data_IF_660775193137
#
_entry.id   IF_660775193137
#
_cell.length_a   1.000
_cell.length_b   1.000
_cell.length_c   1.000
_cell.angle_alpha   90.00
_cell.angle_beta   90.00
_cell.angle_gamma   90.00
#
_symmetry.space_group_name_H-M   'P 1'
#
loop_
_entity.id
_entity.type
_entity.pdbx_description
1 polymer ?
#
# COMPACT_ATOMS: atom_id res chain seq x y z
N UNK A 1 -14.99 -21.07 -10.94
CA UNK A 1 -15.24 -20.16 -9.88
C UNK A 1 -15.91 -20.49 -8.74
N UNK A 2 -15.86 -21.08 -7.86
CA UNK A 2 -16.97 -20.92 -6.81
C UNK A 2 -17.11 -19.77 -6.13
N UNK A 3 -18.81 -19.59 -6.58
CA UNK A 3 -19.47 -18.01 -6.07
C UNK A 3 -20.20 -18.22 -5.01
N UNK A 4 -19.58 -17.66 -3.92
CA UNK A 4 -20.29 -17.31 -2.27
C UNK A 4 -21.17 -16.37 -2.79
N UNK A 5 -22.90 -17.09 -2.70
CA UNK A 5 -23.73 -15.82 -2.39
C UNK A 5 -23.69 -15.19 -1.07
N UNK A 6 -23.59 -13.98 -1.27
CA UNK A 6 -24.01 -13.29 0.46
C UNK A 6 -25.36 -12.41 -0.23
N UNK A 7 -26.10 -12.82 1.18
CA UNK A 7 -27.45 -11.85 0.64
C UNK A 7 -27.48 -11.38 2.52
N UNK A 8 -28.04 -9.95 1.85
CA UNK A 8 -28.92 -9.22 3.32
C UNK A 8 -29.97 -8.23 3.40
N UNK A 9 -30.17 -8.48 4.29
CA UNK A 9 -32.08 -8.05 4.51
C UNK A 9 -31.70 -6.97 5.08
N UNK A 10 -33.16 -6.13 5.36
CA UNK A 10 -33.11 -5.34 6.21
C UNK A 10 -32.52 -3.59 5.73
N UNK A 11 -32.66 -3.41 4.86
CA UNK A 11 -31.68 -2.23 3.57
C UNK A 11 -31.96 -0.78 3.76
N UNK A 12 -33.63 -0.46 4.77
CA UNK A 12 -34.02 0.58 4.44
C UNK A 12 -34.73 0.60 3.06
N UNK A 13 -35.66 1.80 3.22
CA UNK A 13 -36.36 1.92 1.72
C UNK A 13 -35.33 2.40 0.60
N UNK A 14 -35.70 1.70 -0.40
CA UNK A 14 -34.93 2.25 -2.12
C UNK A 14 -33.16 2.90 -1.54
N UNK A 15 -32.23 1.51 -1.25
CA UNK A 15 -31.23 2.12 -1.05
C UNK A 15 -30.21 2.43 -2.29
N UNK A 16 -29.44 2.88 -2.54
CA UNK A 16 -28.31 3.35 -3.22
C UNK A 16 -26.93 2.04 -3.40
N UNK A 17 -26.88 1.38 -4.63
CA UNK A 17 -25.48 0.98 -4.05
C UNK A 17 -24.59 1.25 -4.69
N UNK A 18 -23.72 1.41 -3.43
CA UNK A 18 -22.44 2.06 -3.82
C UNK A 18 -20.72 1.33 -3.81
N UNK A 19 -20.06 0.95 -4.91
CA UNK A 19 -19.00 0.57 -5.01
C UNK A 19 -17.95 1.77 -4.96
N UNK A 20 -16.80 0.96 -3.76
CA UNK A 20 -15.93 2.16 -3.57
C UNK A 20 -14.75 1.27 -3.91
N UNK A 21 -13.67 1.99 -3.77
CA UNK A 21 -12.03 0.82 -4.03
C UNK A 21 -11.46 0.87 -2.51
N UNK A 22 -11.07 0.03 -2.33
CA UNK A 22 -10.83 -0.44 -0.52
C UNK A 22 -9.06 -0.93 -0.90
N UNK A 23 -8.32 -0.83 0.41
CA UNK A 23 -7.68 -1.77 0.08
C UNK A 23 -7.16 -3.02 0.84
N UNK A 24 -6.15 -4.34 0.25
CA UNK A 24 -6.47 -5.48 1.47
C UNK A 24 -6.21 -5.40 2.79
N UNK A 25 -6.74 -6.16 3.64
CA UNK A 25 -7.04 -6.32 5.14
C UNK A 25 -5.62 -6.58 5.80
N UNK A 26 -4.59 -6.85 5.10
CA UNK A 26 -3.36 -6.81 5.39
C UNK A 26 -2.40 -6.50 4.96
N UNK A 27 -0.96 -6.15 5.41
CA UNK A 27 0.31 -5.50 5.20
C UNK A 27 0.21 -6.46 3.60
N UNK A 28 1.16 -6.12 3.01
CA UNK A 28 1.86 -5.98 1.21
C UNK A 28 3.01 -6.41 1.59
N UNK A 29 3.35 -7.42 1.38
CA UNK A 29 5.14 -7.44 0.27
C UNK A 29 4.58 -7.28 -1.04
N UNK A 30 5.94 -6.67 -1.62
CA UNK A 30 6.75 -6.39 -3.01
C UNK A 30 7.89 -7.02 -2.95
N UNK A 31 8.48 -7.28 -4.22
CA UNK A 31 10.14 -7.44 -4.32
C UNK A 31 10.18 -6.45 -5.25
N UNK A 32 11.40 -6.23 -5.44
CA UNK A 32 12.40 -5.56 -6.56
C UNK A 32 12.37 -6.42 -7.06
N UNK A 33 12.62 -6.24 -8.84
CA UNK A 33 13.01 -6.91 -9.86
C UNK A 33 14.52 -7.65 -9.51
N UNK A 34 15.31 -6.79 -8.95
CA UNK A 34 16.37 -7.09 -8.86
C UNK A 34 16.76 -6.45 -7.50
N UNK A 35 17.52 -6.62 -6.23
CA UNK A 35 18.29 -6.13 -5.48
C UNK A 35 18.49 -4.22 -5.80
N UNK A 36 18.24 -3.29 -5.12
CA UNK A 36 18.37 -2.00 -5.62
C UNK A 36 19.61 -1.64 -4.31
N UNK A 37 20.48 -1.20 -4.25
CA UNK A 37 21.07 -0.74 -3.98
C UNK A 37 21.04 0.95 -3.64
N UNK A 38 20.91 1.49 -2.75
CA UNK A 38 20.46 2.62 -2.50
C UNK A 38 21.63 3.33 -1.87
N UNK A 39 22.92 3.95 -2.51
CA UNK A 39 24.13 4.76 -2.37
C UNK A 39 23.94 5.74 -0.86
N UNK A 40 24.97 5.68 -0.38
CA UNK A 40 24.83 6.96 1.34
C UNK A 40 24.35 8.04 0.75
N UNK A 41 23.63 8.57 1.78
CA UNK A 41 22.73 10.10 1.37
C UNK A 41 21.91 9.99 0.76
N UNK A 42 21.86 9.04 -0.22
CA UNK A 42 21.02 8.95 -1.72
C UNK A 42 19.43 8.56 -1.17
N UNK A 43 18.65 9.31 -2.00
CA UNK A 43 17.04 8.75 -2.28
C UNK A 43 16.63 8.36 -3.44
N UNK A 44 16.20 7.25 -3.45
CA UNK A 44 15.14 6.73 -4.22
C UNK A 44 13.79 6.53 -4.33
N UNK A 45 13.22 6.81 -5.60
CA UNK A 45 11.69 6.44 -5.63
C UNK A 45 11.75 4.97 -6.46
N UNK A 46 10.50 3.87 -5.79
CA UNK A 46 10.09 2.80 -5.80
C UNK A 46 8.60 3.29 -6.20
N UNK A 47 8.19 2.65 -7.57
CA UNK A 47 6.60 2.33 -8.00
C UNK A 47 5.95 1.01 -8.03
N UNK A 48 4.82 0.88 -7.39
CA UNK A 48 4.33 -0.03 -6.90
C UNK A 48 3.12 -0.38 -7.37
N UNK A 49 2.01 -1.54 -7.79
CA UNK A 49 0.74 -1.42 -8.57
C UNK A 49 0.25 -2.02 -6.77
N UNK A 50 -0.62 -1.31 -6.14
CA UNK A 50 -1.17 -1.86 -4.99
C UNK A 50 -2.53 -2.60 -5.58
N UNK A 51 -3.00 -3.99 -5.50
CA UNK A 51 -4.74 -4.42 -5.56
C UNK A 51 -5.51 -3.39 -4.85
N UNK A 52 -6.81 -2.92 -5.52
CA UNK A 52 -7.64 -2.48 -5.02
C UNK A 52 -9.20 -3.47 -5.00
N UNK A 53 -9.23 -3.76 -3.43
CA UNK A 53 -10.42 -4.64 -3.07
C UNK A 53 -11.77 -3.27 -3.49
N UNK A 54 -12.86 -4.24 -3.80
CA UNK A 54 -14.44 -3.67 -3.57
C UNK A 54 -14.85 -3.89 -2.28
N UNK A 55 -15.07 -2.35 -1.85
CA UNK A 55 -15.94 -2.04 -0.59
C UNK A 55 -17.31 -1.93 -1.68
N UNK A 56 -18.10 -2.61 -0.86
CA UNK A 56 -19.81 -2.45 -0.74
C UNK A 56 -20.72 -1.64 0.04
N UNK A 57 -21.41 -0.40 -0.50
CA UNK A 57 -21.90 0.65 0.77
C UNK A 57 -23.31 -0.05 0.06
N UNK A 58 -24.18 0.63 1.50
CA UNK A 58 -25.50 1.44 0.45
C UNK A 58 -25.40 2.29 1.75
N UNK A 59 -26.31 3.33 0.49
CA UNK A 59 -26.56 4.84 0.87
C UNK A 59 -28.04 4.84 0.50
N UNK A 60 -28.54 5.93 1.67
CA UNK A 60 -29.27 6.75 1.94
C UNK A 60 -29.54 7.58 1.81
N UNK A 61 -30.24 8.63 2.61
CA UNK A 61 -31.09 10.07 3.11
C UNK A 61 -30.09 10.52 3.92
N UNK A 62 -29.93 9.13 5.02
CA UNK A 62 -29.62 9.57 6.71
C UNK A 62 -28.32 8.86 6.87
N UNK A 63 -27.54 7.92 5.87
CA UNK A 63 -26.15 6.90 6.44
C UNK A 63 -25.90 6.37 5.00
N UNK A 64 -24.81 6.21 5.10
CA UNK A 64 -23.69 4.86 4.29
C UNK A 64 -23.37 3.99 4.75
N UNK A 65 -23.88 2.87 4.58
CA UNK A 65 -23.61 1.56 5.37
C UNK A 65 -22.54 0.82 4.69
N UNK A 66 -21.29 0.28 4.89
CA UNK A 66 -20.70 -0.96 4.66
C UNK A 66 -21.16 -1.98 4.82
N UNK A 67 -21.10 -2.71 3.43
CA UNK A 67 -21.98 -4.62 3.62
C UNK A 67 -20.56 -5.30 3.55
N UNK A 68 -20.02 -4.74 3.18
CA UNK A 68 -18.54 -5.90 3.52
C UNK A 68 -17.22 -5.26 2.40
N UNK A 69 -16.20 -5.54 2.02
CA UNK A 69 -15.21 -5.24 1.27
C UNK A 69 -15.03 -6.91 0.71
N UNK A 70 -14.67 -7.26 -0.47
CA UNK A 70 -14.73 -7.81 -1.07
C UNK A 70 -12.99 -8.51 -2.54
N UNK A 71 -12.12 -8.46 -2.02
CA UNK A 71 -10.98 -9.76 -3.04
C UNK A 71 -11.35 -9.24 -4.77
N UNK A 72 -10.70 -8.40 -5.03
CA UNK A 72 -10.80 -8.29 -6.97
C UNK A 72 -10.11 -9.58 -6.99
N UNK A 73 -8.70 -10.00 -6.54
CA UNK A 73 -7.86 -11.15 -6.86
C UNK A 73 -7.38 -11.57 -5.56
N UNK A 74 -7.16 -12.92 -5.45
CA UNK A 74 -6.59 -13.86 -4.91
C UNK A 74 -5.23 -13.75 -4.35
N UNK A 75 -4.39 -12.80 -3.65
CA UNK A 75 -3.30 -12.46 -2.93
C UNK A 75 -2.80 -14.21 -2.61
N UNK A 76 -1.86 -14.64 -2.63
CA UNK A 76 -0.70 -15.66 -2.13
C UNK A 76 -0.45 -15.07 -0.18
N UNK A 77 -0.48 -15.88 0.75
CA UNK A 77 -0.21 -15.33 1.87
C UNK A 77 1.16 -15.58 1.60
N UNK A 78 1.91 -14.31 2.53
CA UNK A 78 3.67 -14.39 2.75
C UNK A 78 4.10 -14.50 4.29
N UNK A 79 4.89 -14.97 4.92
CA UNK A 79 5.51 -14.10 5.79
C UNK A 79 6.29 -13.23 6.20
N UNK A 80 6.39 -12.27 6.84
CA UNK A 80 7.43 -11.35 6.36
C UNK A 80 7.97 -10.95 8.14
N UNK A 81 9.56 -11.08 8.18
CA UNK A 81 10.25 -11.07 9.64
C UNK A 81 11.13 -12.86 9.16
N UNK A 82 11.60 -12.85 10.61
CA UNK A 82 12.10 -14.38 10.65
C UNK A 82 10.77 -15.60 11.18
N UNK A 83 11.14 -16.69 11.25
CA UNK A 83 10.29 -18.03 11.42
C UNK A 83 9.73 -17.40 12.73
N UNK A 84 10.23 -16.84 13.51
CA UNK A 84 9.19 -16.78 14.86
C UNK A 84 8.99 -15.31 15.29
N UNK A 85 9.48 -14.47 14.78
CA UNK A 85 9.05 -13.46 15.11
C UNK A 85 8.75 -12.38 13.52
N UNK A 86 7.38 -12.06 12.84
CA UNK A 86 6.96 -11.75 12.05
C UNK A 86 5.53 -11.54 11.40
N UNK A 87 5.20 -11.20 10.79
CA UNK A 87 3.43 -10.77 10.51
C UNK A 87 3.13 -11.31 9.42
N UNK A 88 1.92 -11.84 8.94
CA UNK A 88 1.33 -12.62 8.32
C UNK A 88 0.56 -11.36 7.05
N UNK A 89 1.15 -11.60 5.81
CA UNK A 89 1.38 -11.00 4.79
C UNK A 89 0.71 -11.43 3.48
N UNK A 90 -0.33 -10.55 2.70
CA UNK A 90 0.15 -10.82 1.38
C UNK A 90 1.26 -10.74 0.66
N UNK A 91 1.88 -11.73 -0.72
CA UNK A 91 2.29 -11.12 -1.79
C UNK A 91 2.32 -10.63 -2.88
N UNK A 92 2.53 -9.10 -3.19
CA UNK A 92 2.11 -8.69 -4.59
C UNK A 92 3.17 -9.71 -5.36
N UNK A 93 2.24 -9.73 -6.41
CA UNK A 93 2.50 -10.08 -8.01
C UNK A 93 3.51 -9.40 -8.70
N UNK A 94 3.16 -7.95 -8.47
CA UNK A 94 3.63 -7.13 -9.17
C UNK A 94 5.21 -6.73 -8.61
N UNK A 95 5.70 -6.30 -9.50
CA UNK A 95 7.16 -6.16 -8.82
C UNK A 95 7.79 -4.43 -8.53
N UNK A 96 8.43 -3.89 -7.76
CA UNK A 96 8.39 -2.73 -7.48
C UNK A 96 9.21 -2.40 -8.97
N UNK A 97 9.36 -0.89 -9.50
CA UNK A 97 9.95 -0.55 -10.33
C UNK A 97 10.58 1.06 -10.08
N UNK A 98 11.53 1.43 -11.16
CA UNK A 98 12.08 2.93 -10.62
C UNK A 98 11.73 4.15 -11.35
N UNK A 99 11.12 3.65 -12.55
CA UNK A 99 10.51 4.41 -13.25
C UNK A 99 8.36 4.10 -13.33
N UNK A 100 7.98 5.06 -13.10
CA UNK A 100 6.53 4.74 -13.23
C UNK A 100 5.48 4.02 -14.45
N UNK A 101 6.38 4.68 -16.03
CA UNK A 101 6.05 4.53 -16.69
C UNK A 101 6.28 2.71 -17.19
N UNK A 102 7.07 2.30 -15.99
CA UNK A 102 7.47 0.86 -16.45
C UNK A 102 6.17 -0.32 -15.91
N UNK A 103 5.23 1.07 -15.03
CA UNK A 103 4.15 -0.10 -14.12
C UNK A 103 3.27 0.05 -14.97
N UNK A 104 2.54 -1.29 -15.60
CA UNK A 104 1.58 -1.72 -16.54
C UNK A 104 0.08 -0.85 -15.49
N UNK A 105 -0.64 -0.08 -16.28
CA UNK A 105 -2.25 0.86 -15.73
C UNK A 105 -2.91 -0.52 -15.40
N UNK A 106 -3.12 -0.60 -14.57
CA UNK A 106 -4.28 -1.75 -13.91
C UNK A 106 -5.57 -1.07 -13.68
N UNK A 107 -6.63 -1.55 -13.81
CA UNK A 107 -7.91 -0.72 -13.86
C UNK A 107 -8.36 -1.14 -12.24
N UNK A 108 -8.12 -2.55 -11.65
CA UNK A 108 -8.00 -2.38 -10.18
C UNK A 108 -6.36 -2.40 -9.31
N UNK A 109 -6.21 -1.32 -9.42
CA UNK A 109 -5.02 -1.70 -8.73
C UNK A 109 -4.58 -0.05 -8.62
N UNK A 110 -3.93 0.45 -7.40
CA UNK A 110 -3.48 2.12 -7.44
C UNK A 110 -2.12 1.75 -7.43
N UNK A 111 -1.66 3.12 -7.77
CA UNK A 111 0.08 3.33 -8.05
C UNK A 111 0.24 4.18 -6.68
N UNK A 112 1.43 3.34 -6.24
CA UNK A 112 1.98 3.63 -5.15
C UNK A 112 3.37 4.21 -5.27
N UNK A 113 3.78 5.38 -4.71
CA UNK A 113 5.43 6.12 -4.74
C UNK A 113 5.61 5.35 -3.36
N UNK A 114 7.16 4.95 -3.37
CA UNK A 114 7.54 4.72 -2.20
C UNK A 114 8.92 5.11 -2.83
N UNK A 115 9.28 6.55 -1.38
CA UNK A 115 10.29 7.24 -1.86
C UNK A 115 11.41 6.67 -0.08
N UNK A 116 12.80 6.44 -0.48
CA UNK A 116 13.74 5.56 0.37
C UNK A 116 14.88 6.33 0.69
N UNK A 117 15.17 6.71 1.99
CA UNK A 117 16.41 7.69 1.88
C UNK A 117 17.30 7.09 2.33
N UNK A 118 18.70 6.56 2.26
CA UNK A 118 19.65 6.15 3.21
C UNK A 118 20.61 7.52 3.74
N UNK A 119 20.45 7.41 4.97
CA UNK A 119 21.08 8.19 5.42
C UNK A 119 22.17 7.61 6.40
N UNK A 120 22.45 5.89 6.01
CA UNK A 120 23.41 5.57 6.64
C UNK A 120 25.24 5.87 5.83
N UNK A 121 26.53 5.32 6.01
CA UNK A 121 27.25 5.38 5.61
C UNK A 121 27.69 4.89 4.35
N UNK A 122 26.98 3.28 4.39
CA UNK A 122 27.27 1.76 3.57
C UNK A 122 25.94 1.98 2.74
N UNK A 123 26.15 1.36 1.27
CA UNK A 123 24.95 1.43 0.73
C UNK A 123 24.01 0.33 1.45
N UNK A 124 22.68 0.74 0.93
CA UNK A 124 21.46 -0.16 1.47
C UNK A 124 21.02 -0.88 0.84
N UNK A 125 21.01 -1.72 0.49
CA UNK A 125 20.64 -3.12 0.30
C UNK A 125 18.68 -3.28 0.22
N UNK A 126 17.80 -3.17 -1.17
CA UNK A 126 16.74 -3.51 -1.18
C UNK A 126 16.72 -4.07 -1.79
N UNK A 127 15.38 -5.78 -1.14
CA UNK A 127 15.11 -6.98 -2.02
C UNK A 127 13.56 -7.19 -1.82
N UNK A 128 13.00 -6.36 -0.82
CA UNK A 128 11.39 -6.50 -0.49
C UNK A 128 11.20 -5.46 0.52
N UNK A 129 10.07 -4.54 0.20
CA UNK A 129 9.17 -3.84 1.32
C UNK A 129 8.15 -3.96 1.47
N UNK A 130 7.70 -4.06 2.80
CA UNK A 130 6.44 -3.61 3.49
C UNK A 130 5.72 -2.47 3.20
N UNK A 131 4.72 -3.00 2.87
CA UNK A 131 3.83 -1.69 2.63
C UNK A 131 2.52 -2.12 3.70
N UNK A 132 2.16 -0.71 4.44
CA UNK A 132 0.67 -0.60 5.44
C UNK A 132 -0.07 0.16 4.54
N UNK A 133 -1.46 -0.58 3.43
CA UNK A 133 -2.41 -0.20 3.07
C UNK A 133 -3.24 0.32 3.71
N UNK A 134 -3.76 0.70 5.16
CA UNK A 134 -4.48 0.75 6.28
C UNK A 134 -4.23 2.70 6.36
N UNK A 135 -2.69 2.69 6.03
CA UNK A 135 -2.71 4.47 5.96
C UNK A 135 -2.19 4.84 5.12
N UNK A 136 -2.47 4.47 3.72
CA UNK A 136 -2.81 5.26 2.67
C UNK A 136 -4.21 5.67 2.23
N UNK A 137 -4.08 6.71 1.35
CA UNK A 137 -5.26 7.57 0.98
C UNK A 137 -5.42 6.99 -0.76
N UNK A 138 -6.76 7.07 -0.95
CA UNK A 138 -7.01 6.03 -2.66
C UNK A 138 -6.95 7.63 -3.94
N UNK A 139 -6.53 8.01 -4.29
CA UNK A 139 -7.22 8.91 -5.49
C UNK A 139 -6.95 8.29 -6.77
N UNK A 140 -8.41 9.23 -7.56
CA UNK A 140 -8.35 8.99 -8.53
C UNK A 140 -8.14 9.73 -9.63
N UNK A 141 -6.97 9.26 -10.85
CA UNK A 141 -6.92 10.54 -12.10
C UNK A 141 -7.74 9.96 -13.28
N UNK A 142 -7.51 10.74 -14.29
CA UNK A 142 -8.39 10.17 -15.81
C UNK A 142 -7.64 8.85 -15.98
N UNK A 143 -6.65 8.22 -15.91
CA UNK A 143 -6.05 6.94 -16.37
C UNK A 143 -5.73 5.87 -15.10
N UNK A 144 -5.84 6.14 -13.84
CA UNK A 144 -5.31 5.24 -12.95
C UNK A 144 -5.57 5.95 -11.58
N UNK A 145 -5.52 4.47 -10.98
CA UNK A 145 -5.90 4.72 -9.30
C UNK A 145 -4.48 5.64 -9.07
N UNK A 146 -4.77 6.02 -7.63
CA UNK A 146 -3.29 6.26 -7.06
C UNK A 146 -3.49 6.59 -5.55
N UNK A 147 -2.32 5.90 -4.69
CA UNK A 147 -2.36 6.20 -3.65
C UNK A 147 -1.56 7.47 -2.74
N UNK A 148 -1.73 7.61 -1.79
CA UNK A 148 -0.72 8.58 -1.15
C UNK A 148 0.49 8.04 -1.25
N UNK A 149 1.94 9.10 -1.02
CA UNK A 149 2.97 7.63 -1.40
C UNK A 149 3.44 7.54 0.56
N UNK A 150 4.45 6.58 0.23
CA UNK A 150 5.49 6.23 1.54
C UNK A 150 6.78 6.66 1.26
N UNK A 151 7.15 7.34 2.50
CA UNK A 151 8.68 7.94 3.24
C UNK A 151 9.21 7.30 3.68
N UNK A 152 10.36 6.74 3.80
CA UNK A 152 11.12 6.11 4.54
C UNK A 152 12.35 6.43 4.25
N UNK A 153 13.17 6.80 5.41
CA UNK A 153 14.34 7.55 6.29
C UNK A 153 15.18 6.32 7.30
N UNK A 154 16.07 5.86 6.27
CA UNK A 154 16.77 4.60 7.17
C UNK A 154 18.22 5.27 7.80
N UNK A 155 18.81 4.90 8.86
CA UNK A 155 20.12 5.65 9.63
C UNK A 155 20.65 4.12 9.50
N UNK A 156 20.18 3.04 8.78
CA UNK A 156 21.58 2.23 8.81
C UNK A 156 20.80 0.67 9.58
N UNK A 157 21.87 -0.30 9.86
CA UNK A 157 21.19 -1.54 10.31
C UNK A 157 20.96 -1.59 11.36
N UNK A 158 20.09 -2.15 12.37
CA UNK A 158 19.78 -1.89 13.97
C UNK A 158 19.45 -0.90 14.70
N UNK A 159 19.05 0.49 13.71
CA UNK A 159 18.83 1.88 13.86
C UNK A 159 17.15 1.81 13.76
N UNK A 160 16.75 2.15 14.13
CA UNK A 160 14.94 2.30 13.75
C UNK A 160 15.22 3.15 12.57
N UNK A 161 14.22 3.25 11.80
CA UNK A 161 14.00 4.53 9.99
C UNK A 161 12.56 5.11 10.69
N UNK A 162 12.64 5.77 10.22
CA UNK A 162 11.58 6.64 10.18
C UNK A 162 10.37 6.80 9.35
N UNK A 163 9.51 6.23 9.28
CA UNK A 163 8.43 5.99 8.45
C UNK A 163 7.35 7.23 8.17
N UNK A 164 7.16 7.93 6.98
CA UNK A 164 5.74 8.24 6.99
C UNK A 164 4.83 8.14 5.69
N UNK A 165 3.75 8.58 6.00
CA UNK A 165 2.62 8.56 5.23
C UNK A 165 2.06 9.69 4.83
N UNK A 166 2.50 10.86 4.29
CA UNK A 166 1.96 11.83 3.91
C UNK A 166 0.64 11.11 3.19
N UNK A 167 -0.63 12.19 3.79
CA UNK A 167 -2.07 12.31 3.18
C UNK A 167 -2.03 12.78 1.70
N UNK A 168 -1.25 13.88 1.47
CA UNK A 168 -0.93 14.02 -0.09
C UNK A 168 -0.51 13.40 -0.53
N UNK A 169 -1.17 13.40 -2.27
CA UNK A 169 -0.93 12.47 -3.12
C UNK A 169 0.67 13.35 -4.00
N UNK A 170 1.33 12.35 -4.60
CA UNK A 170 2.54 13.08 -5.22
C UNK A 170 2.53 13.86 -6.74
N UNK A 171 3.44 15.08 -6.07
CA UNK A 171 3.00 15.52 -7.16
C UNK A 171 2.68 15.67 -8.88
N UNK A 172 3.49 14.87 -9.30
CA UNK A 172 2.60 14.71 -10.59
C UNK A 172 1.18 14.40 -10.52
N UNK A 173 0.05 14.33 -9.78
CA UNK A 173 -1.06 14.09 -9.59
C UNK A 173 -1.64 14.98 -8.73
N UNK A 174 -1.30 16.31 -8.19
CA UNK A 174 -1.76 17.39 -8.00
C UNK A 174 -2.90 17.98 -8.85
N UNK A 175 -2.79 18.14 -10.28
CA UNK A 175 -3.46 19.01 -10.74
C UNK A 175 -5.05 18.37 -11.17
N UNK A 176 -5.07 17.17 -10.86
CA UNK A 176 -6.43 16.27 -11.99
C UNK A 176 -6.73 15.51 -10.70
N UNK A 177 -6.34 15.14 -9.85
CA UNK A 177 -7.33 13.74 -8.78
C UNK A 177 -7.91 13.85 -8.04
N UNK A 178 -8.72 13.12 -7.96
CA UNK A 178 -9.77 13.44 -6.80
C UNK A 178 -9.69 12.70 -5.92
N UNK A 179 -9.46 12.68 -4.47
CA UNK A 179 -9.71 11.84 -3.34
C UNK A 179 -11.30 10.67 -3.54
N UNK A 180 -11.09 9.70 -3.27
CA UNK A 180 -11.96 8.53 -3.28
C UNK A 180 -12.17 7.90 -2.17
N UNK A 181 -11.18 8.04 -0.87
CA UNK A 181 -10.97 6.88 -0.20
C UNK A 181 -10.06 7.50 0.35
N UNK A 182 -10.10 8.20 2.23
CA UNK A 182 -9.04 8.72 2.83
C UNK A 182 -8.25 7.69 3.42
N UNK A 183 -7.26 7.61 4.47
CA UNK A 183 -6.40 6.37 4.70
C UNK A 183 -7.32 5.72 6.11
N UNK A 184 -7.71 4.16 5.94
CA UNK A 184 -8.50 3.75 7.31
C UNK A 184 -7.79 4.12 8.79
N UNK A 185 -6.08 4.58 8.90
CA UNK A 185 -5.80 4.83 10.04
C UNK A 185 -5.42 6.05 9.85
N UNK A 186 -4.84 6.92 10.52
CA UNK A 186 -3.52 7.91 10.37
C UNK A 186 -2.72 7.63 11.07
N UNK A 187 -1.46 7.67 10.63
CA UNK A 187 0.24 6.82 11.27
C UNK A 187 0.59 8.32 11.75
N UNK A 188 1.16 7.93 13.07
CA UNK A 188 1.40 8.88 14.05
C UNK A 188 3.04 8.05 14.29
N UNK A 189 4.26 9.42 13.99
CA UNK A 189 5.41 8.92 14.15
C UNK A 189 5.83 8.40 15.63
N UNK A 190 5.10 8.92 16.51
CA UNK A 190 5.54 8.79 18.18
C UNK A 190 5.14 7.37 18.72
N UNK A 191 4.49 6.20 17.73
CA UNK A 191 4.42 5.12 18.42
C UNK A 191 5.18 3.76 17.49
N UNK A 192 5.95 3.69 17.06
CA UNK A 192 6.74 2.54 16.51
C UNK A 192 8.12 2.71 16.05
N UNK A 193 8.83 2.61 17.08
CA UNK A 193 10.07 2.21 16.74
C UNK A 193 10.66 0.54 15.84
N UNK A 194 10.36 0.47 14.50
CA UNK A 194 9.98 -0.58 13.84
C UNK A 194 11.73 -0.27 12.82
N UNK A 195 12.65 -0.89 13.32
CA UNK A 195 13.94 -1.26 12.74
C UNK A 195 13.56 -1.31 11.18
N UNK A 196 14.50 -1.18 10.58
CA UNK A 196 14.81 -0.74 8.60
C UNK A 196 14.35 -2.03 8.11
N UNK A 197 14.57 -3.37 9.20
CA UNK A 197 14.60 -4.90 8.82
C UNK A 197 13.75 -5.12 9.37
N UNK A 198 12.18 -4.85 9.39
CA UNK A 198 11.25 -4.64 9.43
C UNK A 198 9.92 -4.11 8.08
N UNK A 199 10.74 -3.72 7.44
CA UNK A 199 10.28 -2.99 5.77
C UNK A 199 11.02 -3.51 4.59
N UNK A 200 12.44 -3.99 5.10
CA UNK A 200 12.82 -4.41 4.23
C UNK A 200 13.82 -5.72 4.57
N UNK A 201 14.03 -6.54 3.75
CA UNK A 201 15.23 -7.46 4.13
C UNK A 201 16.23 -7.73 3.05
N UNK A 202 17.19 -7.53 3.94
CA UNK A 202 18.97 -7.34 3.22
C UNK A 202 19.50 -8.87 2.82
N UNK A 203 20.05 -8.72 1.50
CA UNK A 203 20.34 -10.32 1.54
C UNK A 203 21.55 -10.95 2.83
N UNK A 204 21.22 -10.53 3.77
CA UNK A 204 22.78 -10.87 5.10
C UNK A 204 21.42 -11.81 5.52
N UNK A 205 21.36 -12.80 5.63
CA UNK A 205 20.68 -14.04 6.74
C UNK A 205 20.84 -15.42 5.81
#
# INVERSE_FOLDING_TARGET
>A
IDVEWKRWGGLGKFPIVNFRPAFPDRPLVVKTKAPVMVSPEQTIDLYINIPVWVEVCLETDTALTTLGVFPTRTLSNTWFGTQFEGELCYALKSLARRVKEDLTIEALAATCRFSITNRYEEPLPLDRLRVLPRYLSIYKSRRRLWTSPIKVVSNGPGEPSHLDYPVEPHDDARSTIQLVRPPDEVYRSSFFRESFAHYTRALFE
#
